data_IF_020129783447
#
_entry.id   IF_020129783447
#
_cell.length_a   1.000
_cell.length_b   1.000
_cell.length_c   1.000
_cell.angle_alpha   90.00
_cell.angle_beta   90.00
_cell.angle_gamma   90.00
#
_symmetry.space_group_name_H-M   'P 1'
#
loop_
_entity.id
_entity.type
_entity.pdbx_description
1 polymer ?
#
# COMPACT_ATOMS: atom_id res chain seq x y z
N UNK A 1 -43.15 16.52 -11.37
CA UNK A 1 -41.89 16.61 -12.70
C UNK A 1 -41.04 17.04 -11.25
N UNK A 2 -41.19 17.95 -11.05
CA UNK A 2 -39.37 18.71 -10.19
C UNK A 2 -39.54 18.23 -9.26
N UNK A 3 -40.16 17.57 -8.22
CA UNK A 3 -40.15 16.89 -6.83
C UNK A 3 -39.37 15.30 -7.14
N UNK A 4 -39.68 14.69 -8.61
CA UNK A 4 -38.78 13.64 -8.78
C UNK A 4 -37.73 14.01 -9.50
N UNK A 5 -37.57 14.52 -9.78
CA UNK A 5 -36.20 15.05 -10.02
C UNK A 5 -35.05 15.48 -9.43
N UNK A 6 -35.78 15.97 -8.44
CA UNK A 6 -35.30 16.66 -7.11
C UNK A 6 -34.68 15.25 -6.23
N UNK A 7 -35.48 14.42 -5.86
CA UNK A 7 -35.51 12.94 -5.40
C UNK A 7 -34.16 12.35 -6.17
N UNK A 8 -34.15 12.11 -7.31
CA UNK A 8 -33.33 11.40 -7.91
C UNK A 8 -31.72 12.26 -7.86
N UNK A 9 -31.54 13.47 -7.49
CA UNK A 9 -30.36 14.20 -8.07
C UNK A 9 -29.60 14.19 -6.23
N UNK A 10 -30.72 14.06 -5.32
CA UNK A 10 -30.48 14.01 -3.74
C UNK A 10 -29.88 12.68 -3.72
N UNK A 11 -30.72 11.89 -4.16
CA UNK A 11 -29.83 10.11 -4.36
C UNK A 11 -28.38 9.98 -5.02
N UNK A 12 -28.57 10.54 -6.41
CA UNK A 12 -26.79 10.68 -6.60
C UNK A 12 -26.10 11.39 -5.80
N UNK A 13 -26.40 12.60 -5.35
CA UNK A 13 -25.30 13.17 -4.42
C UNK A 13 -24.84 12.40 -3.51
N UNK A 14 -25.92 11.60 -2.85
CA UNK A 14 -25.86 11.06 -1.53
C UNK A 14 -24.70 10.00 -1.35
N UNK A 15 -24.93 9.12 -2.99
CA UNK A 15 -23.96 7.89 -3.28
C UNK A 15 -22.96 8.83 -3.58
N UNK A 16 -22.20 9.91 -4.05
CA UNK A 16 -21.18 10.32 -3.88
C UNK A 16 -20.28 10.42 -2.93
N UNK A 17 -21.36 11.05 -2.31
CA UNK A 17 -20.84 11.83 -0.67
C UNK A 17 -20.31 10.50 0.30
N UNK A 18 -21.12 9.30 0.13
CA UNK A 18 -21.30 8.28 1.02
C UNK A 18 -19.23 7.58 0.25
N UNK A 19 -19.24 7.13 -1.17
CA UNK A 19 -18.06 6.91 -1.53
C UNK A 19 -17.22 7.79 -1.22
N UNK A 20 -16.89 9.29 -1.60
CA UNK A 20 -16.00 9.78 -0.57
C UNK A 20 -15.96 9.74 0.78
N UNK A 21 -16.47 9.69 1.70
CA UNK A 21 -16.24 9.25 3.26
C UNK A 21 -15.82 7.85 3.51
N UNK A 22 -16.57 6.82 2.66
CA UNK A 22 -16.19 5.79 2.60
C UNK A 22 -14.59 5.54 2.20
N UNK A 23 -13.78 6.33 1.25
CA UNK A 23 -13.02 6.38 0.43
C UNK A 23 -11.90 7.03 1.16
N UNK A 24 -12.59 8.05 2.29
CA UNK A 24 -11.75 8.64 3.23
C UNK A 24 -11.19 8.17 4.12
N UNK A 25 -12.34 7.12 4.59
CA UNK A 25 -12.26 6.46 6.23
C UNK A 25 -10.56 5.39 5.76
N UNK A 26 -11.10 4.76 4.80
CA UNK A 26 -9.65 3.63 4.58
C UNK A 26 -8.62 4.67 4.17
N UNK A 27 -7.91 5.73 3.49
CA UNK A 27 -7.11 6.59 3.37
C UNK A 27 -6.49 7.43 4.85
N UNK A 28 -7.60 7.49 5.69
CA UNK A 28 -7.60 8.20 7.05
C UNK A 28 -6.56 6.87 7.69
N UNK A 29 -6.66 5.66 7.47
CA UNK A 29 -6.22 4.46 8.06
C UNK A 29 -4.89 4.55 7.65
N UNK A 30 -4.59 4.26 6.22
CA UNK A 30 -3.76 4.56 5.18
C UNK A 30 -1.87 5.40 6.04
N UNK A 31 -2.78 6.60 6.06
CA UNK A 31 -2.03 7.78 6.26
C UNK A 31 -1.52 8.04 7.73
N UNK A 32 -2.26 7.96 8.76
CA UNK A 32 -2.13 7.73 10.18
C UNK A 32 -1.30 6.77 10.57
N UNK A 33 -1.03 5.09 9.68
CA UNK A 33 -0.11 4.40 9.97
C UNK A 33 1.42 4.80 8.77
N UNK A 34 1.31 5.85 7.85
CA UNK A 34 2.87 6.44 7.38
C UNK A 34 2.79 5.60 5.79
N UNK A 35 1.29 5.18 6.06
CA UNK A 35 1.82 4.47 4.47
C UNK A 35 1.49 5.13 3.36
N UNK A 36 2.11 4.62 2.33
CA UNK A 36 1.81 5.10 0.50
C UNK A 36 0.12 5.27 0.44
N UNK A 37 0.01 6.76 -0.47
CA UNK A 37 -1.91 6.77 -0.78
C UNK A 37 -2.33 6.69 0.32
N UNK A 38 -2.66 8.09 0.81
CA UNK A 38 -3.44 8.65 2.09
C UNK A 38 -4.61 9.24 1.67
N UNK A 39 -5.46 9.79 2.33
CA UNK A 39 -7.31 10.06 2.67
C UNK A 39 -7.05 10.48 1.12
N UNK A 40 -6.20 11.52 0.58
CA UNK A 40 -7.07 12.01 -0.98
C UNK A 40 -6.55 11.23 -1.92
N UNK A 41 -5.72 10.17 -1.65
CA UNK A 41 -5.73 9.43 -3.02
C UNK A 41 -6.77 8.97 -2.87
N UNK A 42 -7.42 7.80 -1.86
CA UNK A 42 -8.85 6.92 -1.24
C UNK A 42 -9.69 7.31 -1.84
N UNK A 43 -9.96 8.48 -1.52
CA UNK A 43 -10.82 9.87 -1.38
C UNK A 43 -11.35 9.43 -2.51
N UNK A 44 -10.21 9.82 -3.80
CA UNK A 44 -10.39 10.46 -4.95
C UNK A 44 -10.21 8.86 -6.07
N UNK A 45 -10.25 8.22 -5.42
CA UNK A 45 -9.96 6.91 -6.42
C UNK A 45 -11.76 6.15 -5.96
N UNK A 46 -12.01 6.34 -4.93
CA UNK A 46 -13.29 5.82 -4.26
C UNK A 46 -14.74 6.49 -5.41
N UNK A 47 -14.35 7.99 -5.68
CA UNK A 47 -15.31 9.05 -5.66
C UNK A 47 -15.53 8.85 -7.67
N UNK A 48 -14.27 8.78 -7.73
CA UNK A 48 -13.66 8.69 -9.59
C UNK A 48 -14.88 6.81 -10.23
N UNK A 49 -14.36 5.97 -9.16
CA UNK A 49 -15.11 4.56 -9.69
C UNK A 49 -16.25 5.17 -9.49
N UNK A 50 -16.99 5.66 -8.22
CA UNK A 50 -18.41 5.78 -8.34
C UNK A 50 -19.26 6.88 -9.37
N UNK A 51 -18.58 8.03 -9.89
CA UNK A 51 -18.75 9.09 -10.60
C UNK A 51 -18.64 7.85 -12.41
N UNK A 52 -17.95 7.16 -12.49
CA UNK A 52 -17.91 6.26 -13.64
C UNK A 52 -19.12 5.01 -13.27
N UNK A 53 -19.97 4.63 -12.20
CA UNK A 53 -20.53 3.54 -11.92
C UNK A 53 -21.52 4.50 -12.57
N UNK A 54 -22.33 5.40 -12.22
CA UNK A 54 -23.00 6.61 -12.11
C UNK A 54 -23.60 7.23 -13.68
N UNK A 55 -22.10 7.40 -14.54
CA UNK A 55 -22.24 7.44 -16.19
C UNK A 55 -22.60 6.33 -16.61
N UNK A 56 -21.97 5.04 -16.45
CA UNK A 56 -22.23 3.78 -16.59
C UNK A 56 -23.35 3.80 -16.36
N UNK A 57 -24.30 3.82 -15.35
CA UNK A 57 -26.37 3.44 -15.33
C UNK A 57 -27.07 4.35 -15.95
N UNK A 58 -26.58 5.67 -15.94
CA UNK A 58 -27.77 6.70 -16.34
C UNK A 58 -27.13 7.89 -17.60
N UNK A 59 -25.83 7.47 -18.10
CA UNK A 59 -25.49 8.45 -19.06
C UNK A 59 -25.62 8.05 -20.61
N UNK A 60 -26.02 6.62 -20.66
CA UNK A 60 -26.52 5.84 -22.05
C UNK A 60 -27.71 5.43 -21.60
N UNK A 61 -28.88 5.80 -21.13
CA UNK A 61 -30.13 5.22 -21.16
C UNK A 61 -30.71 5.26 -22.57
N UNK A 62 -30.20 6.22 -23.09
CA UNK A 62 -30.77 6.35 -24.67
C UNK A 62 -30.37 5.01 -25.44
N UNK A 63 -29.36 4.58 -25.08
CA UNK A 63 -28.83 3.67 -26.30
C UNK A 63 -29.89 2.06 -26.22
N UNK A 64 -29.63 2.10 -27.39
CA UNK A 64 -30.45 0.10 -27.47
C UNK A 64 -29.55 -0.83 -26.98
N UNK A 65 -28.67 -0.28 -27.11
CA UNK A 65 -27.29 -1.81 -26.52
C UNK A 65 -26.82 -1.29 -25.57
N UNK A 66 -26.92 -0.97 -24.19
CA UNK A 66 -26.49 -0.43 -23.03
C UNK A 66 -26.16 -1.44 -22.24
N UNK A 67 -24.57 -1.58 -21.72
CA UNK A 67 -23.81 -2.45 -20.96
C UNK A 67 -23.56 -1.71 -19.96
N UNK A 68 -24.38 -1.53 -18.74
CA UNK A 68 -23.78 -0.86 -17.43
C UNK A 68 -22.04 -1.69 -16.88
N UNK A 69 -22.25 -2.92 -17.55
CA UNK A 69 -21.11 -3.82 -16.57
C UNK A 69 -19.62 -3.49 -17.54
N UNK A 70 -19.47 -2.62 -18.62
CA UNK A 70 -18.42 -2.81 -19.52
C UNK A 70 -18.00 -1.45 -18.76
N UNK A 71 -18.01 -0.28 -18.41
CA UNK A 71 -17.92 0.78 -17.74
C UNK A 71 -17.12 0.34 -16.72
N UNK A 72 -18.04 -0.40 -15.47
CA UNK A 72 -16.93 -1.15 -14.24
C UNK A 72 -16.51 -2.05 -14.58
N UNK A 73 -16.21 -2.57 -15.54
CA UNK A 73 -14.75 -3.79 -16.45
C UNK A 73 -13.63 -2.41 -16.49
N UNK A 74 -13.96 -1.51 -17.01
CA UNK A 74 -12.69 -0.20 -17.64
C UNK A 74 -11.92 -0.15 -16.30
N UNK A 75 -12.80 0.55 -15.64
CA UNK A 75 -12.35 1.00 -13.78
C UNK A 75 -11.66 -0.08 -12.94
N UNK A 76 -12.10 -1.87 -13.39
CA UNK A 76 -10.83 -2.74 -12.38
C UNK A 76 -10.14 -2.95 -13.06
N UNK A 77 -9.89 -2.79 -14.40
CA UNK A 77 -8.79 -2.90 -14.80
C UNK A 77 -7.99 -1.63 -15.33
N UNK A 78 -8.34 -0.08 -15.10
CA UNK A 78 -7.93 1.03 -15.24
C UNK A 78 -7.17 1.14 -14.03
N UNK A 79 -7.23 0.43 -12.61
CA UNK A 79 -6.91 1.09 -11.39
C UNK A 79 -5.69 -0.24 -11.28
N UNK A 80 -5.77 -1.07 -11.75
CA UNK A 80 -4.57 -2.13 -12.14
C UNK A 80 -3.24 -1.18 -12.64
N UNK A 81 -3.30 -0.22 -13.39
CA UNK A 81 -1.66 0.74 -14.06
C UNK A 81 -1.77 1.24 -12.49
N UNK A 82 -2.63 2.25 -11.58
CA UNK A 82 -2.18 2.99 -10.49
C UNK A 82 -1.78 2.15 -9.57
N UNK A 83 -2.22 0.79 -9.58
CA UNK A 83 -1.81 -0.37 -8.47
C UNK A 83 -0.17 -0.85 -8.84
N UNK A 84 0.07 -1.03 -10.18
CA UNK A 84 1.21 -1.50 -10.62
C UNK A 84 2.50 -0.39 -10.44
N UNK A 85 1.91 0.95 -10.47
CA UNK A 85 2.32 1.62 -10.16
C UNK A 85 3.41 2.44 -8.64
N UNK A 86 2.35 1.88 -7.98
CA UNK A 86 2.69 1.80 -6.83
C UNK A 86 3.87 0.68 -6.30
N UNK A 87 3.82 -0.39 -6.82
CA UNK A 87 5.06 -1.52 -6.45
C UNK A 87 5.94 -1.00 -7.02
N UNK A 88 7.37 -1.41 -5.91
CA UNK A 88 8.44 -0.82 -6.49
C UNK A 88 9.21 -2.02 -5.87
N UNK A 89 10.06 -2.68 -6.72
CA UNK A 89 11.40 -3.64 -6.49
C UNK A 89 12.50 -2.84 -5.55
N UNK A 90 12.96 -2.93 -4.89
CA UNK A 90 14.16 -2.36 -4.45
C UNK A 90 15.07 -2.99 -5.12
N UNK A 91 16.39 -2.56 -5.13
CA UNK A 91 18.33 -3.34 -5.47
C UNK A 91 18.18 -4.46 -4.61
N UNK A 92 17.78 -4.58 -3.40
CA UNK A 92 17.48 -5.26 -2.38
C UNK A 92 16.62 -7.01 -2.59
N UNK A 93 16.00 -6.49 -3.92
CA UNK A 93 14.95 -7.17 -3.97
C UNK A 93 13.66 -7.45 -2.95
N UNK A 94 13.85 -6.05 -2.43
CA UNK A 94 12.55 -6.16 -1.24
C UNK A 94 11.80 -5.47 -2.44
N UNK A 95 9.91 -6.18 -2.11
CA UNK A 95 9.21 -5.13 -2.88
C UNK A 95 8.33 -4.72 -1.95
N UNK A 96 7.84 -3.50 -2.14
CA UNK A 96 6.79 -2.56 -1.46
C UNK A 96 5.77 -2.58 -2.68
N UNK A 97 4.62 -1.70 -1.18
CA UNK A 97 3.77 -0.91 -2.33
C UNK A 97 2.34 -1.96 -2.44
N UNK A 98 2.68 -3.29 -1.95
CA UNK A 98 1.97 -4.66 -2.77
C UNK A 98 0.02 -4.37 -1.91
N UNK A 99 0.84 -4.00 -0.52
CA UNK A 99 -0.85 -3.76 0.39
C UNK A 99 -1.32 -2.59 -0.43
N UNK A 100 -0.71 -1.39 -0.16
CA UNK A 100 -1.59 -0.27 -0.90
C UNK A 100 -2.12 -0.45 -2.41
N UNK A 101 -1.16 -0.86 -3.23
CA UNK A 101 -1.87 -1.79 -4.71
C UNK A 101 -3.32 -2.23 -4.02
N UNK A 102 -3.47 -3.13 -3.46
CA UNK A 102 -4.53 -3.98 -3.39
C UNK A 102 -5.19 -3.17 -2.20
N UNK A 103 -5.21 -2.22 -1.56
CA UNK A 103 -6.24 -0.77 -0.98
C UNK A 103 -6.98 -0.19 -1.66
N UNK A 104 -6.03 0.11 -2.88
CA UNK A 104 -6.61 1.36 -4.24
C UNK A 104 -7.54 0.33 -4.93
N UNK A 105 -7.12 -1.31 -5.54
CA UNK A 105 -7.81 -1.41 -5.86
C UNK A 105 -9.20 -1.83 -5.47
N UNK A 106 -9.65 -2.54 -4.08
CA UNK A 106 -10.80 -2.40 -3.07
C UNK A 106 -11.44 -1.29 -2.74
N UNK A 107 -11.12 -0.10 -3.07
CA UNK A 107 -11.23 1.30 -3.11
C UNK A 107 -12.20 1.85 -4.32
N UNK A 108 -12.07 1.44 -5.09
CA UNK A 108 -12.44 1.52 -6.72
C UNK A 108 -13.51 0.58 -6.54
N UNK A 109 -13.38 -0.94 -6.18
CA UNK A 109 -14.46 -2.09 -6.30
C UNK A 109 -15.90 -1.40 -5.12
N UNK A 110 -15.24 -0.61 -3.71
CA UNK A 110 -16.21 0.44 -2.86
C UNK A 110 -17.18 1.78 -3.80
N UNK A 111 -16.53 2.15 -4.20
CA UNK A 111 -16.91 3.15 -4.88
C UNK A 111 -17.90 2.95 -6.09
N UNK A 112 -17.75 1.57 -7.08
CA UNK A 112 -18.61 1.06 -7.75
C UNK A 112 -19.76 0.82 -7.35
N UNK A 113 -20.18 -0.02 -6.05
CA UNK A 113 -20.81 -0.49 -4.97
C UNK A 113 -21.63 0.70 -4.69
N UNK A 114 -21.05 1.89 -4.37
CA UNK A 114 -21.60 3.09 -3.98
C UNK A 114 -22.23 3.72 -4.95
N UNK A 115 -21.51 3.63 -6.37
CA UNK A 115 -22.62 4.41 -7.44
C UNK A 115 -23.39 3.90 -8.05
N UNK A 116 -23.29 2.65 -8.14
CA UNK A 116 -24.62 1.01 -8.20
C UNK A 116 -25.59 1.01 -7.42
N UNK A 117 -25.85 2.14 -6.65
CA UNK A 117 -26.69 2.08 -5.29
C UNK A 117 -26.66 1.35 -4.49
N UNK A 118 -25.61 0.28 -4.36
CA UNK A 118 -25.39 -1.07 -2.73
C UNK A 118 -24.41 0.24 -1.97
N UNK A 119 -24.69 1.29 -1.40
CA UNK A 119 -24.03 1.73 -0.34
C UNK A 119 -24.54 1.43 0.76
N UNK A 120 -24.99 0.09 1.38
CA UNK A 120 -24.77 -0.62 2.71
C UNK A 120 -23.91 -1.97 2.42
N UNK A 121 -24.04 -2.03 0.78
CA UNK A 121 -22.71 -3.01 1.07
C UNK A 121 -20.93 -2.42 0.73
N UNK A 122 -21.31 -0.90 0.32
CA UNK A 122 -19.94 -0.24 0.19
C UNK A 122 -19.49 -0.28 1.90
N UNK A 123 -20.51 -0.07 2.54
CA UNK A 123 -20.00 0.06 3.65
C UNK A 123 -19.52 -0.74 4.66
N UNK A 124 -20.32 -1.65 4.84
CA UNK A 124 -19.86 -2.88 5.13
C UNK A 124 -18.27 -3.62 4.25
N UNK A 125 -18.16 -3.40 3.30
CA UNK A 125 -16.98 -3.91 2.57
C UNK A 125 -15.45 -2.36 3.07
N UNK A 126 -16.27 -1.73 3.42
CA UNK A 126 -15.06 -0.64 4.16
C UNK A 126 -14.54 -0.83 5.90
N UNK A 127 -15.91 -1.26 6.41
CA UNK A 127 -15.83 -1.89 7.70
C UNK A 127 -14.82 -2.87 7.77
N UNK A 128 -15.23 -4.20 6.66
CA UNK A 128 -14.03 -5.25 6.79
C UNK A 128 -12.80 -4.95 6.05
N UNK A 129 -12.46 -4.12 5.60
CA UNK A 129 -10.95 -3.69 4.84
C UNK A 129 -10.57 -3.08 6.06
N UNK A 130 -11.67 -2.02 7.08
CA UNK A 130 -10.23 -1.70 8.13
C UNK A 130 -9.87 -2.66 9.14
N UNK A 131 -11.02 -3.30 9.10
CA UNK A 131 -11.16 -4.54 10.07
C UNK A 131 -9.55 -5.27 10.23
N UNK A 132 -9.17 -6.07 8.45
CA UNK A 132 -8.52 -6.50 8.08
C UNK A 132 -7.53 -6.00 8.18
N UNK A 133 -7.29 -4.75 7.83
CA UNK A 133 -5.89 -4.00 8.49
C UNK A 133 -5.41 -3.91 9.40
N UNK A 134 -6.57 -3.54 10.81
CA UNK A 134 -6.14 -3.36 12.14
C UNK A 134 -5.83 -4.55 12.37
N UNK A 135 -6.49 -6.03 12.33
CA UNK A 135 -6.38 -7.25 12.83
C UNK A 135 -4.93 -7.95 12.84
N UNK A 136 -4.84 -7.32 11.12
CA UNK A 136 -3.32 -8.17 10.70
C UNK A 136 -2.42 -7.43 11.08
N UNK A 137 -1.91 -5.61 11.27
CA UNK A 137 -1.74 -5.40 12.39
C UNK A 137 -1.23 -5.40 13.54
N UNK A 138 -2.57 -5.26 14.25
CA UNK A 138 -2.04 -6.21 15.63
C UNK A 138 -1.47 -7.38 16.02
N UNK A 139 -1.58 -8.48 15.04
CA UNK A 139 -1.12 -10.06 14.89
C UNK A 139 0.52 -9.94 14.44
N UNK A 140 0.27 -9.11 13.29
CA UNK A 140 1.98 -8.70 12.70
C UNK A 140 2.76 -7.96 14.13
N UNK A 141 2.41 -7.24 14.84
CA UNK A 141 3.43 -6.19 15.80
C UNK A 141 3.49 -7.51 17.13
N UNK A 142 2.44 -8.81 17.28
CA UNK A 142 2.84 -9.78 18.57
C UNK A 142 3.82 -10.89 17.99
N UNK A 143 3.91 -11.21 17.14
CA UNK A 143 4.76 -12.63 16.57
C UNK A 143 5.89 -11.81 15.30
N UNK A 144 5.98 -10.63 15.00
CA UNK A 144 7.08 -11.09 13.67
C UNK A 144 8.72 -9.82 13.82
N UNK A 145 9.30 -10.81 13.76
CA UNK A 145 11.26 -9.56 13.66
C UNK A 145 10.85 -8.55 12.88
N UNK A 146 11.34 -7.22 13.10
CA UNK A 146 11.61 -6.40 12.56
C UNK A 146 12.99 -6.82 11.36
N UNK A 147 12.22 -6.34 10.09
CA UNK A 147 13.22 -5.98 9.14
C UNK A 147 14.21 -4.82 9.10
N UNK A 148 15.03 -4.71 8.71
CA UNK A 148 15.80 -3.11 9.09
C UNK A 148 17.10 -3.44 7.59
N UNK A 149 16.76 -2.45 6.91
CA UNK A 149 17.70 -2.30 5.69
C UNK A 149 19.09 -1.44 6.38
N UNK A 150 20.63 -2.17 5.99
CA UNK A 150 21.44 -1.25 6.52
C UNK A 150 22.63 -1.83 5.38
N UNK A 151 22.87 -0.66 5.12
CA UNK A 151 23.89 -0.20 4.50
C UNK A 151 25.51 -0.34 4.84
N UNK A 152 26.18 -1.29 4.47
CA UNK A 152 28.23 -1.13 5.04
C UNK A 152 28.72 -0.80 3.59
N UNK A 153 29.97 -0.20 3.51
CA UNK A 153 30.56 0.47 3.07
C UNK A 153 32.52 -0.73 3.64
N UNK A 154 32.94 -1.64 2.80
CA UNK A 154 33.79 -2.14 3.49
C UNK A 154 34.77 -2.67 2.23
N UNK A 155 36.06 -2.43 2.42
CA UNK A 155 37.10 -2.55 1.37
C UNK A 155 38.03 -3.84 1.25
N UNK A 156 37.86 -4.69 1.70
CA UNK A 156 38.11 -6.06 1.63
C UNK A 156 36.94 -6.95 1.66
N UNK A 157 36.69 -8.01 1.09
CA UNK A 157 35.88 -9.11 1.29
C UNK A 157 35.89 -10.15 2.55
N UNK A 158 36.67 -10.25 2.87
CA UNK A 158 37.33 -11.09 4.22
C UNK A 158 36.17 -10.08 5.20
N UNK A 159 36.43 -8.86 5.33
CA UNK A 159 35.79 -7.77 6.23
C UNK A 159 33.94 -8.22 6.11
N UNK A 160 33.47 -8.60 4.87
CA UNK A 160 32.14 -8.65 4.51
C UNK A 160 31.94 -10.18 4.95
N UNK A 161 32.96 -10.91 4.72
CA UNK A 161 32.22 -12.43 5.10
C UNK A 161 32.56 -12.66 6.46
N UNK A 162 33.19 -11.91 7.51
CA UNK A 162 33.03 -11.59 8.83
C UNK A 162 31.93 -11.36 9.45
N UNK A 163 31.62 -9.77 8.79
CA UNK A 163 30.53 -9.62 9.25
C UNK A 163 29.15 -9.72 8.93
N UNK A 164 28.60 -11.11 8.10
CA UNK A 164 27.61 -11.66 7.31
C UNK A 164 27.79 -13.07 8.45
N UNK A 165 29.14 -13.25 9.00
CA UNK A 165 29.26 -14.52 10.14
C UNK A 165 28.80 -13.92 11.58
N UNK A 166 29.44 -12.67 11.34
CA UNK A 166 28.94 -12.61 12.92
C UNK A 166 27.65 -11.82 13.64
N UNK A 167 26.78 -11.75 12.14
CA UNK A 167 25.19 -11.45 12.16
C UNK A 167 24.68 -12.89 11.80
N UNK A 168 24.85 -13.51 11.42
CA UNK A 168 24.58 -15.00 11.26
C UNK A 168 23.22 -15.27 10.49
N UNK A 169 22.22 -15.62 11.01
CA UNK A 169 21.17 -16.16 10.71
C UNK A 169 20.07 -14.98 11.21
N UNK A 170 20.29 -13.40 11.72
CA UNK A 170 20.11 -12.42 11.36
C UNK A 170 19.81 -11.79 9.67
N UNK A 171 20.72 -12.23 8.88
CA UNK A 171 20.98 -11.91 7.60
C UNK A 171 20.06 -12.74 6.39
N UNK A 172 18.84 -11.83 6.20
CA UNK A 172 17.37 -12.37 5.32
C UNK A 172 18.47 -12.35 3.77
N UNK A 173 18.68 -11.21 3.16
CA UNK A 173 19.17 -11.18 2.16
C UNK A 173 20.16 -10.36 1.93
N UNK A 174 21.03 -10.05 1.06
CA UNK A 174 22.39 -9.34 0.75
C UNK A 174 22.27 -8.76 -0.81
N UNK A 175 22.52 -7.85 -1.08
CA UNK A 175 23.39 -7.61 -2.36
C UNK A 175 24.71 -6.72 -1.85
N UNK A 176 25.92 -6.77 -2.81
CA UNK A 176 26.91 -6.82 -3.07
C UNK A 176 27.18 -5.95 -4.01
N UNK A 177 27.55 -5.06 -4.37
CA UNK A 177 27.98 -3.96 -5.35
C UNK A 177 29.58 -3.41 -5.13
N UNK A 178 30.05 -3.10 -5.82
CA UNK A 178 31.87 -2.19 -5.89
C UNK A 178 31.11 -1.03 -6.61
N UNK A 179 32.04 0.13 -6.46
CA UNK A 179 31.73 1.68 -6.64
C UNK A 179 33.00 2.18 -5.66
N UNK A 180 33.56 2.54 -7.02
CA UNK A 180 35.10 3.78 -6.56
C UNK A 180 36.16 2.34 -5.81
N UNK A 181 36.56 1.10 -5.68
CA UNK A 181 37.37 0.79 -5.44
C UNK A 181 36.71 0.10 -3.46
N UNK A 182 35.79 0.28 -3.14
CA UNK A 182 35.02 0.08 -2.43
C UNK A 182 33.96 -1.15 -2.14
N UNK A 183 33.66 -2.18 -1.72
CA UNK A 183 32.58 -2.85 -1.71
C UNK A 183 30.91 -2.04 -0.58
N UNK A 184 30.16 -1.66 -1.36
CA UNK A 184 28.82 -1.37 -0.84
C UNK A 184 28.20 -2.59 -0.82
N UNK A 185 27.35 -3.00 0.62
CA UNK A 185 26.83 -4.00 0.90
C UNK A 185 25.63 -3.36 1.51
N UNK A 186 24.72 -3.95 0.62
CA UNK A 186 23.50 -3.62 1.60
C UNK A 186 22.23 -5.58 1.94
N UNK A 187 21.98 -5.35 2.94
CA UNK A 187 21.66 -6.23 3.84
C UNK A 187 20.29 -5.99 4.28
N UNK A 188 19.32 -7.23 4.66
CA UNK A 188 18.42 -6.92 5.03
C UNK A 188 18.20 -7.91 5.96
N UNK A 189 18.46 -7.29 7.84
CA UNK A 189 18.62 -7.98 8.61
C UNK A 189 16.86 -8.50 9.08
N UNK A 190 16.91 -9.40 10.09
CA UNK A 190 15.48 -9.51 10.39
C UNK A 190 15.61 -9.34 12.02
N UNK A 191 15.70 -9.08 12.99
CA UNK A 191 15.80 -8.17 14.20
C UNK A 191 14.83 -8.67 15.31
N UNK A 192 15.04 -9.35 16.14
CA UNK A 192 13.96 -9.24 17.33
C UNK A 192 14.08 -8.21 17.56
N UNK A 193 12.23 -7.63 17.60
CA UNK A 193 11.21 -6.71 18.37
C UNK A 193 12.12 -6.53 19.82
N UNK A 194 12.57 -7.34 20.26
CA UNK A 194 13.01 -7.25 21.71
C UNK A 194 14.12 -5.95 22.16
N UNK A 195 15.18 -6.56 20.61
CA UNK A 195 16.44 -5.42 20.59
C UNK A 195 16.38 -3.91 20.54
N UNK A 196 16.93 -3.05 21.21
CA UNK A 196 16.30 -1.98 20.82
C UNK A 196 17.46 -1.40 19.76
N UNK A 197 16.89 -0.36 18.81
CA UNK A 197 17.43 0.50 17.92
C UNK A 197 18.58 0.91 17.95
N UNK A 198 18.75 0.86 19.10
CA UNK A 198 20.50 1.92 19.85
C UNK A 198 21.32 0.56 19.61
N UNK A 199 20.70 -0.55 20.72
CA UNK A 199 21.71 -1.46 20.90
C UNK A 199 22.23 -2.04 19.73
N UNK A 200 20.91 -2.37 18.96
CA UNK A 200 21.54 -2.50 16.99
C UNK A 200 22.56 -1.72 16.43
N UNK A 201 22.28 -0.41 16.76
CA UNK A 201 23.36 0.25 15.96
C UNK A 201 24.60 0.20 16.65
N UNK A 202 24.90 0.31 17.48
CA UNK A 202 26.14 -0.17 18.46
C UNK A 202 26.57 -1.34 18.16
N UNK A 203 25.87 -2.75 18.02
CA UNK A 203 26.64 -3.86 17.65
C UNK A 203 27.16 -3.99 15.84
N UNK A 204 26.21 -2.97 15.26
CA UNK A 204 26.34 -2.51 13.59
C UNK A 204 27.73 -1.96 13.41
N UNK A 205 27.99 -0.74 14.63
CA UNK A 205 29.28 -0.42 14.25
C UNK A 205 30.30 -0.73 14.96
N UNK A 206 30.46 -1.89 16.21
CA UNK A 206 31.14 -2.62 16.38
C UNK A 206 31.86 -4.00 15.35
N UNK A 207 31.72 -3.61 13.96
CA UNK A 207 31.70 -4.77 13.03
C UNK A 207 33.37 -4.27 12.68
N UNK A 208 34.44 -4.93 12.63
CA UNK A 208 35.49 -4.37 12.52
C UNK A 208 35.46 -4.74 11.10
N UNK A 209 36.38 -3.68 10.35
CA UNK A 209 36.84 -3.76 9.04
C UNK A 209 35.17 -3.25 7.65
N UNK A 210 34.32 -2.93 8.45
CA UNK A 210 32.98 -2.51 7.85
C UNK A 210 32.92 -1.18 7.99
N UNK A 211 32.14 0.01 7.41
CA UNK A 211 31.51 1.26 8.12
C UNK A 211 30.27 0.67 7.77
N UNK A 212 29.44 1.54 8.70
CA UNK A 212 27.99 1.77 8.77
C UNK A 212 27.84 2.99 7.68
N UNK A 213 26.96 2.94 6.47
CA UNK A 213 26.36 4.39 5.77
C UNK A 213 25.13 4.57 6.02
N UNK A 214 24.34 3.64 6.11
CA UNK A 214 22.72 3.77 6.48
C UNK A 214 22.21 2.68 7.61
N UNK A 215 21.00 3.12 8.10
CA UNK A 215 20.00 1.92 8.97
C UNK A 215 18.72 2.32 8.65
N UNK A 216 17.73 1.95 7.98
CA UNK A 216 16.67 2.20 7.86
C UNK A 216 15.25 0.81 8.35
#
# INVERSE_FOLDING_TARGET
>A
MNEFLAKEIVQLFIRLLAAALLGAAIGYEREFRGKGAGVRTHMMVCMGACIFMLISKYGFADSVRFDAARVAAGVVSGIGFLGGGLIIKSKTNLITGLTTAAGLWVTAAIGLGAGSGMVGMAALATLLVLLCMDILNAWHFKLGDRIVNVTFAARDDKAITEAIEKLGRQVDNFFLSKKDDRYIVEMVLRVPKKEKPLELLERLKALEGVQLESME
#
